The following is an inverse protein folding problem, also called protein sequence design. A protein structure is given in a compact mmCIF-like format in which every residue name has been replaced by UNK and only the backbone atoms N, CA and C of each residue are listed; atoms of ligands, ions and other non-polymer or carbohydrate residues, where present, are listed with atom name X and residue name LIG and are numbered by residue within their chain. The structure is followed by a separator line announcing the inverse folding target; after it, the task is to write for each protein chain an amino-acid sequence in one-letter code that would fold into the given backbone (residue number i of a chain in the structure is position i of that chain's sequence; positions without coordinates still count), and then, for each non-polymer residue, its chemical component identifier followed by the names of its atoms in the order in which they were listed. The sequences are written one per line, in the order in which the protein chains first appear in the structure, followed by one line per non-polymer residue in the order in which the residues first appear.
data_IF_447837128056
#
_entry.id   IF_447837128056
#
_cell.length_a   1.000
_cell.length_b   1.000
_cell.length_c   1.000
_cell.angle_alpha   90.00
_cell.angle_beta   90.00
_cell.angle_gamma   90.00
#
_symmetry.space_group_name_H-M   'P 1'
#
loop_
_entity.id
_entity.type
_entity.pdbx_description
1 polymer ?
#
# COMPACT_ATOMS: atom_id res chain seq x y z
N UNK A 1 -0.72 -24.76 -6.73
CA UNK A 1 -0.89 -24.19 -5.25
C UNK A 1 -2.06 -23.63 -5.78
N UNK A 2 -3.05 -23.55 -5.01
CA UNK A 2 -4.63 -23.05 -5.17
C UNK A 2 -4.47 -21.94 -4.01
N UNK A 3 -4.19 -20.86 -4.07
CA UNK A 3 -5.07 -19.89 -2.88
C UNK A 3 -6.18 -19.31 -3.38
N UNK A 4 -7.05 -19.88 -3.91
CA UNK A 4 -8.48 -19.78 -4.55
C UNK A 4 -8.42 -18.47 -5.43
N UNK A 5 -7.28 -18.26 -6.55
CA UNK A 5 -6.66 -17.22 -6.69
C UNK A 5 -6.38 -17.85 -8.57
N UNK A 6 -6.74 -17.05 -9.67
CA UNK A 6 -6.24 -17.78 -10.74
C UNK A 6 -5.48 -16.93 -11.46
N UNK A 7 -4.04 -16.82 -11.02
CA UNK A 7 -3.09 -15.98 -11.10
C UNK A 7 -2.49 -16.49 -12.94
N UNK A 8 -2.60 -15.58 -13.61
CA UNK A 8 -1.92 -15.72 -14.85
C UNK A 8 -0.50 -15.81 -15.09
N UNK A 9 0.04 -17.19 -15.63
CA UNK A 9 1.48 -16.99 -15.95
C UNK A 9 1.92 -16.11 -16.72
N UNK A 10 1.28 -15.46 -17.50
CA UNK A 10 1.98 -14.63 -18.44
C UNK A 10 1.25 -12.71 -18.61
N UNK A 11 2.16 -12.05 -19.13
CA UNK A 11 1.55 -10.54 -19.03
C UNK A 11 2.79 -9.44 -19.71
N UNK A 12 2.15 -8.34 -19.82
CA UNK A 12 3.27 -7.92 -20.32
C UNK A 12 3.64 -6.61 -18.81
N UNK A 13 2.53 -7.00 -17.54
CA UNK A 13 2.82 -6.39 -16.52
C UNK A 13 3.00 -7.51 -15.57
N UNK A 14 3.29 -8.07 -14.41
CA UNK A 14 3.12 -8.37 -13.27
C UNK A 14 2.30 -7.96 -12.53
N UNK A 15 2.31 -6.60 -12.61
CA UNK A 15 1.71 -5.79 -11.34
C UNK A 15 1.22 -4.45 -11.86
N UNK A 16 0.09 -4.02 -11.85
CA UNK A 16 -0.32 -2.68 -12.16
C UNK A 16 -1.18 -2.15 -10.78
N UNK A 17 -0.89 -1.01 -10.29
CA UNK A 17 -1.37 0.02 -9.79
C UNK A 17 -2.22 1.43 -9.78
N UNK A 18 -3.42 1.34 -9.29
CA UNK A 18 -4.19 2.51 -9.63
C UNK A 18 -3.82 3.77 -8.34
N UNK A 19 -3.31 4.86 -8.12
CA UNK A 19 -3.58 5.49 -6.75
C UNK A 19 -2.69 7.01 -7.27
N UNK A 20 -2.56 7.69 -6.13
CA UNK A 20 -2.08 8.91 -6.15
C UNK A 20 -0.90 9.06 -6.03
N UNK A 21 -0.20 9.64 -6.47
CA UNK A 21 1.94 10.43 -6.59
C UNK A 21 1.72 11.43 -5.47
N UNK A 22 3.20 11.15 -4.53
CA UNK A 22 3.19 12.61 -3.79
C UNK A 22 4.44 12.72 -3.39
N UNK A 23 4.82 13.56 -2.94
CA UNK A 23 6.12 13.70 -2.64
C UNK A 23 6.62 13.98 -1.32
N UNK A 24 7.31 13.45 -0.35
CA UNK A 24 7.29 13.48 1.13
C UNK A 24 8.48 14.60 1.78
N UNK A 25 8.22 15.42 2.33
CA UNK A 25 9.32 16.29 2.88
C UNK A 25 9.91 15.98 4.21
N UNK A 26 11.15 15.21 4.46
CA UNK A 26 11.37 14.81 5.42
C UNK A 26 12.57 15.49 6.25
N UNK A 27 12.88 16.09 7.40
CA UNK A 27 13.19 16.96 8.10
C UNK A 27 14.42 15.36 9.15
N UNK A 28 13.98 14.29 8.94
CA UNK A 28 14.61 13.23 9.74
C UNK A 28 13.89 13.43 11.03
N UNK A 29 15.14 13.45 12.40
CA UNK A 29 14.56 13.35 13.32
C UNK A 29 14.32 14.97 14.03
N UNK A 30 14.53 16.20 13.42
CA UNK A 30 14.49 16.86 13.57
C UNK A 30 13.13 17.57 13.40
N UNK A 31 12.25 18.29 13.97
CA UNK A 31 10.93 18.83 14.04
C UNK A 31 10.67 20.09 12.89
N UNK A 32 9.55 19.70 12.04
CA UNK A 32 9.52 21.05 11.30
C UNK A 32 9.57 22.58 11.90
N UNK A 33 9.14 22.99 12.81
CA UNK A 33 9.19 24.28 13.06
C UNK A 33 11.03 24.51 13.71
N UNK A 34 11.82 23.67 13.11
CA UNK A 34 13.31 23.85 13.36
C UNK A 34 14.27 23.47 12.30
N UNK A 35 13.33 22.85 11.72
CA UNK A 35 13.95 22.20 10.20
C UNK A 35 14.21 22.97 9.06
N UNK A 36 16.16 22.79 8.62
CA UNK A 36 16.29 24.07 7.97
C UNK A 36 16.71 23.05 6.57
N UNK A 37 16.13 22.00 6.73
CA UNK A 37 16.46 21.08 5.33
C UNK A 37 15.77 20.32 5.44
N UNK A 38 14.82 19.10 4.18
CA UNK A 38 14.98 18.38 3.99
C UNK A 38 14.99 17.13 2.81
N UNK A 39 14.76 15.63 2.90
CA UNK A 39 15.46 14.76 1.73
C UNK A 39 14.05 14.36 1.47
N UNK A 40 13.73 14.89 0.09
CA UNK A 40 12.57 14.95 -0.75
C UNK A 40 11.94 12.93 -1.36
N UNK A 41 10.96 12.23 -0.61
CA UNK A 41 10.99 10.92 -1.10
C UNK A 41 9.45 11.02 -1.62
N UNK A 42 9.70 10.36 -3.00
CA UNK A 42 8.43 10.05 -3.86
C UNK A 42 7.65 8.91 -2.98
N UNK A 43 6.79 8.98 -3.34
CA UNK A 43 5.56 8.37 -2.55
C UNK A 43 3.92 8.19 -3.13
N UNK A 44 3.52 7.42 -2.23
CA UNK A 44 1.99 7.16 -2.78
C UNK A 44 1.95 5.35 -2.24
N UNK A 45 0.96 4.79 -1.79
CA UNK A 45 1.00 3.63 -1.16
C UNK A 45 0.77 2.88 -2.42
N UNK A 46 -0.33 3.00 -3.78
CA UNK A 46 -0.10 1.92 -4.57
C UNK A 46 1.33 2.18 -5.44
N UNK A 47 1.96 3.61 -5.06
CA UNK A 47 3.47 3.71 -6.17
C UNK A 47 4.47 3.03 -5.32
N UNK A 48 4.49 2.86 -4.03
CA UNK A 48 5.29 2.10 -3.17
C UNK A 48 5.19 0.71 -3.16
N UNK A 49 3.89 0.11 -3.39
CA UNK A 49 3.82 -1.60 -3.74
C UNK A 49 4.50 -1.38 -5.07
N UNK A 50 4.40 -1.03 -6.42
CA UNK A 50 4.69 -1.01 -7.41
C UNK A 50 5.82 -0.87 -7.47
N UNK A 51 6.80 -0.32 -7.11
CA UNK A 51 8.46 0.36 -6.92
C UNK A 51 9.41 -0.81 -6.17
N UNK A 52 8.81 -1.24 -5.06
CA UNK A 52 9.38 -2.23 -4.22
C UNK A 52 9.44 -3.72 -5.40
N UNK A 53 7.68 -4.05 -5.71
CA UNK A 53 8.11 -5.01 -6.57
C UNK A 53 8.73 -5.09 -8.39
N UNK A 54 9.21 -3.94 -8.86
CA UNK A 54 10.23 -3.48 -9.84
C UNK A 54 11.38 -3.99 -8.87
N UNK A 55 11.91 -2.55 -8.27
CA UNK A 55 12.82 -2.49 -7.73
C UNK A 55 13.73 -3.51 -7.33
N UNK A 56 12.89 -4.38 -5.83
CA UNK A 56 13.79 -5.09 -4.94
C UNK A 56 13.74 -6.62 -5.63
N UNK A 57 12.03 -6.71 -6.02
CA UNK A 57 11.68 -8.21 -6.96
C UNK A 57 11.91 -8.40 -8.61
N UNK A 58 12.39 -7.22 -9.11
CA UNK A 58 12.64 -7.13 -10.59
C UNK A 58 11.56 -7.79 -11.31
N UNK A 59 10.17 -7.20 -10.95
CA UNK A 59 9.09 -7.22 -11.63
C UNK A 59 8.88 -6.51 -12.61
N UNK A 60 7.85 -6.53 -14.12
CA UNK A 60 7.58 -5.79 -14.77
C UNK A 60 6.14 -5.22 -13.71
N UNK A 61 6.33 -4.17 -13.58
CA UNK A 61 5.32 -3.05 -13.14
C UNK A 61 4.82 -1.95 -13.34
N UNK A 62 3.59 -1.45 -13.23
CA UNK A 62 2.95 0.01 -14.04
C UNK A 62 2.55 0.75 -12.60
N UNK A 63 1.85 2.18 -12.87
CA UNK A 63 1.51 2.94 -11.95
C UNK A 63 0.69 3.41 -13.04
N UNK A 64 -0.93 3.60 -12.96
CA UNK A 64 -2.09 4.45 -13.32
C UNK A 64 -2.02 5.74 -12.24
N UNK A 65 -1.64 6.95 -12.65
CA UNK A 65 -1.74 7.94 -11.70
C UNK A 65 -2.02 9.37 -12.51
N UNK A 66 -2.41 10.48 -11.84
CA UNK A 66 -2.26 11.69 -12.43
C UNK A 66 -0.91 12.17 -12.03
N UNK A 67 -0.42 13.73 -13.13
CA UNK A 67 0.73 14.15 -13.22
C UNK A 67 0.65 15.41 -13.80
N UNK A 68 1.51 16.39 -13.18
CA UNK A 68 1.76 17.57 -13.41
C UNK A 68 3.02 18.04 -13.68
N UNK A 69 2.54 19.13 -15.18
CA UNK A 69 3.43 19.29 -15.83
C UNK A 69 4.26 20.20 -15.07
N UNK A 70 5.12 20.14 -14.75
CA UNK A 70 5.57 21.20 -13.94
C UNK A 70 7.27 20.28 -12.79
N UNK A 71 8.18 21.05 -12.17
CA UNK A 71 9.10 20.78 -11.62
C UNK A 71 9.10 19.61 -10.60
N UNK A 72 8.20 19.47 -9.89
CA UNK A 72 8.05 18.56 -8.59
C UNK A 72 7.25 17.54 -9.70
N UNK A 73 6.68 17.52 -10.49
CA UNK A 73 6.24 16.58 -11.53
C UNK A 73 7.32 15.49 -12.32
N UNK A 74 8.26 16.43 -12.70
CA UNK A 74 9.08 15.61 -13.32
C UNK A 74 10.22 15.50 -12.56
N UNK A 75 10.61 15.92 -11.01
CA UNK A 75 10.98 14.93 -9.82
C UNK A 75 10.36 13.60 -9.79
N UNK A 76 8.92 13.58 -9.53
CA UNK A 76 8.38 12.15 -9.50
C UNK A 76 8.09 11.18 -10.29
N UNK A 77 8.73 11.85 -11.74
CA UNK A 77 8.66 11.52 -12.79
C UNK A 77 9.99 10.30 -13.33
N UNK A 78 11.09 11.09 -12.69
CA UNK A 78 12.44 10.62 -12.57
C UNK A 78 12.78 9.82 -11.63
N UNK A 79 12.03 10.00 -10.59
CA UNK A 79 11.67 8.55 -9.75
C UNK A 79 11.43 7.15 -9.99
N UNK A 80 10.17 7.58 -10.89
CA UNK A 80 8.88 6.31 -10.84
C UNK A 80 10.07 5.51 -11.82
N UNK A 81 10.72 6.36 -13.02
CA UNK A 81 11.88 6.00 -13.92
C UNK A 81 12.73 5.16 -13.24
N UNK A 82 13.64 5.60 -12.05
CA UNK A 82 14.52 5.20 -11.42
C UNK A 82 14.21 3.89 -10.64
N UNK A 83 12.89 3.80 -10.04
CA UNK A 83 12.19 2.46 -9.83
C UNK A 83 11.69 1.67 -11.26
N UNK A 84 12.11 1.80 -12.33
CA UNK A 84 11.76 0.66 -13.07
C UNK A 84 9.94 0.64 -13.37
N UNK A 85 9.52 1.56 -12.71
CA UNK A 85 8.46 1.01 -12.71
C UNK A 85 7.32 1.94 -14.14
N UNK A 86 6.60 1.42 -14.92
CA UNK A 86 5.95 1.95 -15.90
C UNK A 86 5.09 2.63 -15.81
N UNK A 87 5.14 4.18 -16.65
CA UNK A 87 4.21 5.05 -15.79
C UNK A 87 2.83 5.11 -17.24
N UNK A 88 1.63 5.46 -16.37
CA UNK A 88 -0.06 5.48 -17.40
C UNK A 88 -0.71 6.69 -16.84
N UNK A 89 0.14 7.78 -17.38
CA UNK A 89 -0.24 9.03 -16.61
C UNK A 89 -1.37 9.85 -17.51
N UNK A 90 -2.37 10.27 -16.71
CA UNK A 90 -3.41 11.31 -17.08
C UNK A 90 -2.64 12.63 -16.70
N UNK A 91 -2.06 13.44 -17.68
CA UNK A 91 -1.66 15.25 -17.32
C UNK A 91 -2.36 15.96 -16.96
N UNK A 92 -2.14 17.09 -16.18
CA UNK A 92 -2.95 18.43 -16.16
C UNK A 92 -1.46 19.46 -16.11
N UNK A 93 -1.85 20.90 -16.67
CA UNK A 93 -1.58 21.87 -16.51
C UNK A 93 -0.98 22.74 -15.34
N UNK A 94 0.00 23.06 -15.23
CA UNK A 94 0.09 24.33 -13.95
C UNK A 94 0.85 25.45 -14.94
N UNK A 95 0.50 26.46 -14.65
CA UNK A 95 0.87 27.86 -15.55
C UNK A 95 2.09 28.76 -14.91
N UNK A 96 2.74 27.54 -13.51
CA UNK A 96 3.59 28.38 -12.77
C UNK A 96 3.35 29.08 -11.35
N UNK A 97 2.11 29.56 -11.30
CA UNK A 97 1.51 30.24 -10.18
C UNK A 97 0.22 29.31 -9.61
N UNK A 98 -0.68 29.16 -10.84
CA UNK A 98 -1.73 28.28 -9.63
C UNK A 98 -2.01 27.21 -11.03
N UNK A 99 -2.67 26.00 -10.80
CA UNK A 99 -3.38 24.74 -11.17
C UNK A 99 -3.16 23.82 -10.55
N UNK A 100 -3.81 22.57 -10.94
CA UNK A 100 -3.06 21.97 -9.65
C UNK A 100 -2.12 21.11 -9.33
N UNK A 101 -1.69 20.54 -8.43
CA UNK A 101 -0.35 20.33 -7.94
C UNK A 101 -0.48 18.82 -7.68
N UNK A 102 0.95 18.38 -7.74
CA UNK A 102 1.61 16.56 -7.01
C UNK A 102 1.43 17.22 -5.08
N UNK A 103 0.44 16.27 -4.52
CA UNK A 103 0.31 16.46 -3.28
C UNK A 103 1.70 16.55 -2.11
N UNK A 104 1.97 17.32 -1.21
CA UNK A 104 2.79 16.90 0.02
C UNK A 104 2.28 16.53 0.87
N UNK A 105 3.50 15.49 1.31
CA UNK A 105 3.65 14.80 2.95
C UNK A 105 4.90 15.78 3.73
N UNK A 106 4.13 16.02 4.87
CA UNK A 106 5.14 16.09 5.80
C UNK A 106 5.16 15.59 6.76
N UNK A 107 6.36 14.84 7.16
CA UNK A 107 6.69 13.87 8.18
C UNK A 107 7.97 13.61 8.44
N UNK A 108 8.45 13.89 9.80
CA UNK A 108 9.61 13.58 10.50
C UNK A 108 9.01 12.76 11.02
N UNK A 109 10.60 11.95 11.61
CA UNK A 109 10.67 10.20 12.13
C UNK A 109 10.55 10.57 13.65
N UNK A 110 10.54 11.15 14.48
CA UNK A 110 10.52 11.06 15.70
C UNK A 110 11.37 10.82 16.36
N UNK A 111 11.59 10.35 17.42
CA UNK A 111 12.46 9.65 18.13
C UNK A 111 12.51 9.61 19.55
N UNK A 112 13.05 8.17 20.21
CA UNK A 112 12.44 7.40 21.40
C UNK A 112 11.11 8.32 21.86
N UNK A 113 11.01 8.55 22.74
CA UNK A 113 9.55 8.89 23.61
C UNK A 113 8.37 10.21 22.93
N UNK A 114 9.55 11.20 21.99
CA UNK A 114 8.83 11.99 20.91
C UNK A 114 8.30 11.33 19.47
N UNK A 115 7.02 11.30 19.29
CA UNK A 115 6.41 10.57 18.35
C UNK A 115 6.35 10.98 16.85
N UNK A 116 6.36 11.13 15.67
CA UNK A 116 6.92 11.45 14.65
C UNK A 116 5.47 12.20 14.43
N UNK A 117 5.61 13.31 13.83
CA UNK A 117 4.57 14.41 13.42
C UNK A 117 3.98 14.07 11.83
N UNK A 118 3.01 13.93 11.48
CA UNK A 118 2.68 14.01 9.82
C UNK A 118 1.47 14.69 9.70
N UNK A 119 1.43 15.12 8.51
CA UNK A 119 0.39 16.34 7.86
C UNK A 119 0.39 16.42 6.61
N UNK A 120 -0.59 16.73 5.76
CA UNK A 120 -0.45 16.84 4.42
C UNK A 120 -0.83 18.22 3.86
N UNK A 121 -0.24 18.04 2.75
CA UNK A 121 -1.18 19.23 1.57
C UNK A 121 -1.53 18.34 0.62
N UNK A 122 -2.70 18.56 0.69
CA UNK A 122 -3.68 17.79 -0.22
C UNK A 122 -4.55 18.64 -1.23
N UNK A 123 -4.24 20.47 -0.57
CA UNK A 123 -5.23 21.33 -1.43
C UNK A 123 -5.02 20.67 -3.45
N UNK A 124 -5.95 20.81 -4.32
CA UNK A 124 -6.01 21.16 -5.20
C UNK A 124 -4.64 20.23 -5.92
N UNK A 125 -4.71 18.66 -4.89
CA UNK A 125 -4.17 17.73 -5.76
C UNK A 125 -4.54 16.94 -6.79
N UNK A 126 -3.97 16.75 -7.95
CA UNK A 126 -4.33 16.45 -9.28
C UNK A 126 -5.12 14.65 -9.18
N UNK A 127 -4.28 14.10 -8.03
CA UNK A 127 -5.06 13.02 -8.22
C UNK A 127 -6.19 12.75 -7.37
N UNK A 128 -6.62 14.27 -6.65
CA UNK A 128 -8.34 14.20 -6.91
C UNK A 128 -9.28 14.17 -7.85
N UNK A 129 -9.10 15.10 -9.21
CA UNK A 129 -9.15 15.13 -10.00
C UNK A 129 -9.77 14.16 -11.22
N UNK A 130 -8.97 12.63 -11.22
CA UNK A 130 -8.72 11.83 -11.70
C UNK A 130 -10.31 11.43 -11.85
N UNK A 131 -11.16 10.97 -12.89
CA UNK A 131 -12.15 10.35 -12.99
C UNK A 131 -12.74 8.71 -13.54
N UNK A 132 -13.87 8.32 -13.66
CA UNK A 132 -13.72 7.19 -15.02
C UNK A 132 -14.02 7.87 -16.36
N UNK A 133 -13.52 6.77 -17.07
CA UNK A 133 -12.87 7.60 -18.49
C UNK A 133 -11.86 7.92 -18.65
N UNK A 134 -10.98 8.06 -17.77
CA UNK A 134 -9.76 8.93 -18.22
C UNK A 134 -8.71 8.03 -18.30
N UNK A 135 -8.42 6.47 -18.08
CA UNK A 135 -7.35 5.81 -18.70
C UNK A 135 -8.41 4.83 -19.75
N UNK A 136 -7.41 4.38 -20.85
CA UNK A 136 -7.71 3.13 -21.89
C UNK A 136 -7.54 1.99 -21.26
N UNK A 137 -8.38 1.73 -20.13
CA UNK A 137 -8.44 0.36 -19.18
C UNK A 137 -8.53 -0.98 -20.39
N UNK A 138 -8.99 -1.04 -21.65
CA UNK A 138 -9.02 -2.11 -22.71
C UNK A 138 -7.49 -1.76 -23.12
N UNK A 139 -6.98 -1.01 -23.55
CA UNK A 139 -5.75 -0.95 -23.79
C UNK A 139 -4.39 -1.69 -22.74
N UNK A 140 -4.46 -0.95 -21.84
CA UNK A 140 -3.84 -1.33 -21.16
C UNK A 140 -3.79 -2.97 -20.37
N UNK A 141 -5.07 -3.09 -20.32
CA UNK A 141 -5.28 -4.74 -19.51
C UNK A 141 -5.29 -5.98 -20.50
N UNK A 142 -5.46 -5.12 -21.77
CA UNK A 142 -5.27 -5.94 -23.38
C UNK A 142 -3.84 -6.37 -23.52
N UNK A 143 -3.50 -5.62 -23.05
CA UNK A 143 -1.20 -5.77 -23.33
C UNK A 143 -1.74 -7.15 -22.40
N UNK A 144 -2.29 -7.21 -21.46
CA UNK A 144 -2.08 -8.45 -20.49
C UNK A 144 -0.84 -8.04 -18.90
N UNK A 145 -2.11 -7.92 -17.70
CA UNK A 145 -2.18 -7.85 -16.46
C UNK A 145 -2.21 -8.57 -15.54
N UNK A 146 -1.36 -8.98 -14.86
CA UNK A 146 -1.99 -10.66 -13.95
C UNK A 146 -2.25 -10.19 -12.65
N UNK A 147 -1.63 -8.53 -12.37
CA UNK A 147 -2.35 -8.25 -10.85
C UNK A 147 -2.60 -6.89 -11.03
N UNK A 148 -4.14 -6.44 -10.55
CA UNK A 148 -4.12 -5.02 -10.50
C UNK A 148 -4.20 -4.54 -8.75
N UNK A 149 -3.60 -2.83 -8.42
CA UNK A 149 -4.21 -3.22 -7.15
C UNK A 149 -4.30 -1.49 -6.89
N UNK A 150 -5.31 -1.17 -5.51
CA UNK A 150 -5.48 0.37 -4.96
C UNK A 150 -5.48 0.24 -3.91
N UNK A 151 -5.91 1.38 -3.57
CA UNK A 151 -6.16 1.45 -2.14
C UNK A 151 -7.21 2.35 -1.35
N UNK A 152 -7.50 2.73 -0.36
CA UNK A 152 -8.38 3.59 0.27
C UNK A 152 -8.07 5.10 0.98
N UNK A 153 -6.67 5.44 0.33
CA UNK A 153 -6.39 6.40 0.79
C UNK A 153 -6.76 7.37 -0.94
N UNK A 154 -6.42 6.62 -1.78
CA UNK A 154 -6.73 6.73 -3.28
C UNK A 154 -8.38 7.17 -3.44
N UNK A 155 -8.68 6.22 -2.93
CA UNK A 155 -10.24 5.85 -2.73
C UNK A 155 -11.19 7.13 -1.99
N UNK A 156 -10.84 7.97 -1.00
CA UNK A 156 -10.82 9.10 -0.38
C UNK A 156 -10.64 10.44 -0.68
N UNK A 157 -9.37 10.61 -2.00
CA UNK A 157 -9.57 12.02 -2.10
C UNK A 157 -10.60 12.75 -3.05
N UNK A 158 -11.58 11.84 -3.56
CA UNK A 158 -13.01 13.01 -4.35
C UNK A 158 -13.81 11.64 -3.94
N UNK A 159 -15.13 12.35 -4.57
CA UNK A 159 -16.14 11.51 -5.15
C UNK A 159 -15.92 10.77 -6.24
N UNK A 160 -14.55 10.94 -7.34
CA UNK A 160 -14.78 10.76 -8.70
C UNK A 160 -13.58 9.58 -8.53
N UNK A 161 -12.54 9.42 -7.37
CA UNK A 161 -11.85 8.61 -7.68
C UNK A 161 -11.89 6.79 -7.06
N UNK A 162 -13.50 7.02 -6.05
CA UNK A 162 -13.73 5.88 -5.54
C UNK A 162 -14.85 5.37 -6.79
N UNK A 163 -15.12 6.02 -7.38
CA UNK A 163 -15.72 5.18 -9.02
C UNK A 163 -14.72 5.25 -9.91
N UNK A 164 -13.83 5.56 -10.21
CA UNK A 164 -12.35 5.51 -10.77
C UNK A 164 -12.04 3.99 -10.41
N UNK A 165 -11.82 3.66 -9.32
CA UNK A 165 -11.11 2.53 -8.72
C UNK A 165 -12.01 1.27 -9.11
N UNK A 166 -13.60 1.44 -9.00
CA UNK A 166 -14.34 0.94 -9.11
C UNK A 166 -14.25 0.42 -10.80
N UNK A 167 -14.55 1.50 -11.44
CA UNK A 167 -14.29 0.86 -13.19
C UNK A 167 -13.23 0.47 -13.60
N UNK A 168 -11.94 0.36 -12.83
CA UNK A 168 -10.72 -0.06 -13.24
C UNK A 168 -10.71 -1.56 -12.11
N UNK A 169 -11.21 -2.18 -11.65
CA UNK A 169 -11.53 -3.34 -10.93
C UNK A 169 -12.27 -4.54 -12.26
N UNK A 170 -13.42 -3.36 -12.15
CA UNK A 170 -14.05 -4.24 -13.18
C UNK A 170 -13.79 -4.67 -14.05
N UNK A 171 -12.77 -4.01 -15.18
CA UNK A 171 -12.12 -3.87 -16.41
C UNK A 171 -10.86 -4.95 -16.07
N UNK A 172 -10.28 -4.63 -14.99
CA UNK A 172 -8.88 -5.94 -14.32
C UNK A 172 -9.81 -7.15 -14.43
N UNK A 173 -10.89 -7.41 -13.73
CA UNK A 173 -11.73 -8.43 -13.54
C UNK A 173 -11.96 -9.65 -14.87
N UNK A 174 -12.27 -8.32 -15.71
CA UNK A 174 -13.03 -9.02 -17.10
C UNK A 174 -11.82 -9.46 -17.99
N UNK A 175 -10.78 -8.73 -17.77
CA UNK A 175 -9.16 -9.09 -18.35
C UNK A 175 -8.63 -10.70 -17.86
N UNK A 176 -9.34 -10.71 -16.47
CA UNK A 176 -8.89 -11.99 -16.20
C UNK A 176 -7.37 -11.45 -14.62
N UNK A 177 -7.36 -10.52 -14.34
CA UNK A 177 -6.29 -10.02 -13.65
C UNK A 177 -7.04 -10.45 -12.05
N UNK A 178 -5.84 -10.55 -11.45
CA UNK A 178 -6.29 -10.72 -9.87
C UNK A 178 -6.07 -9.78 -9.10
N UNK A 179 -7.45 -9.29 -8.68
CA UNK A 179 -7.78 -7.67 -7.91
C UNK A 179 -7.21 -7.75 -6.51
N UNK A 180 -6.28 -6.91 -6.18
CA UNK A 180 -5.90 -6.11 -4.40
C UNK A 180 -6.25 -4.58 -4.33
N UNK A 181 -6.76 -5.03 -2.76
CA UNK A 181 -6.94 -3.34 -2.43
C UNK A 181 -6.64 -3.16 -1.04
N UNK A 182 -6.06 -2.52 -1.02
CA UNK A 182 -5.54 -1.67 1.16
C UNK A 182 -6.32 -0.72 1.45
N UNK A 183 -7.19 -1.42 2.41
CA UNK A 183 -8.28 -0.25 3.07
C UNK A 183 -7.95 1.05 3.39
N UNK A 184 -6.72 1.15 4.11
CA UNK A 184 -5.63 2.30 4.69
C UNK A 184 -6.42 3.42 5.01
N UNK A 185 -7.20 3.01 5.94
CA UNK A 185 -8.58 4.49 6.17
C UNK A 185 -7.91 4.96 6.94
N UNK A 186 -8.73 6.30 6.64
CA UNK A 186 -8.24 7.42 7.04
C UNK A 186 -9.28 8.44 7.18
N UNK A 187 -9.87 8.53 8.47
CA UNK A 187 -11.14 9.21 8.93
C UNK A 187 -11.52 10.56 8.44
N UNK A 188 -10.07 11.66 8.73
CA UNK A 188 -9.73 12.86 8.39
C UNK A 188 -9.78 13.02 6.98
N UNK A 189 -9.64 12.19 5.81
CA UNK A 189 -10.04 12.25 4.24
C UNK A 189 -11.61 11.97 4.05
N UNK A 190 -12.11 10.66 4.95
CA UNK A 190 -13.94 11.01 4.26
C UNK A 190 -14.36 11.65 5.35
N UNK A 191 -13.87 12.44 6.60
CA UNK A 191 -14.84 13.57 7.05
C UNK A 191 -15.38 14.59 5.85
N UNK A 192 -14.00 15.08 4.96
CA UNK A 192 -14.42 15.85 3.86
C UNK A 192 -15.80 15.57 3.13
N UNK A 193 -16.02 14.50 2.81
CA UNK A 193 -17.01 13.66 2.24
C UNK A 193 -18.14 13.07 2.66
N UNK A 194 -18.26 13.05 4.21
CA UNK A 194 -19.47 12.30 4.63
C UNK A 194 -19.46 11.61 5.97
N UNK A 195 -17.80 11.44 6.33
CA UNK A 195 -17.38 10.81 7.19
C UNK A 195 -17.37 9.22 6.79
N UNK A 196 -17.81 8.33 8.14
CA UNK A 196 -17.89 6.72 7.99
C UNK A 196 -18.69 6.20 7.09
N UNK A 197 -19.82 7.08 6.86
CA UNK A 197 -21.35 6.53 6.11
C UNK A 197 -20.55 6.79 4.67
N UNK A 198 -19.66 7.54 4.48
CA UNK A 198 -19.67 7.46 2.75
C UNK A 198 -18.48 6.48 2.52
N UNK A 199 -17.60 6.37 3.21
CA UNK A 199 -16.85 5.45 3.31
C UNK A 199 -17.03 3.76 3.29
N UNK A 200 -18.38 3.23 3.85
CA UNK A 200 -18.97 2.18 4.11
C UNK A 200 -19.44 1.59 2.86
N UNK A 201 -20.23 2.85 2.07
CA UNK A 201 -20.84 2.91 1.02
C UNK A 201 -19.53 2.60 -0.44
N UNK A 202 -19.12 3.62 -0.58
CA UNK A 202 -17.89 3.60 -1.32
C UNK A 202 -16.53 2.11 -1.48
N UNK A 203 -16.08 2.06 0.18
CA UNK A 203 -15.16 0.61 0.33
C UNK A 203 -15.76 -0.39 0.12
N UNK A 204 -17.35 -0.56 0.09
CA UNK A 204 -17.77 -1.60 -0.03
C UNK A 204 -17.76 -2.24 -1.36
N UNK A 205 -19.02 -0.84 -2.23
CA UNK A 205 -18.55 -1.30 -3.52
C UNK A 205 -17.21 -1.61 -4.39
N UNK A 206 -16.21 -1.15 -3.92
CA UNK A 206 -14.98 -1.72 -4.19
C UNK A 206 -14.54 -3.06 -3.86
N UNK A 207 -15.08 -3.27 -2.75
CA UNK A 207 -14.30 -4.47 -2.38
C UNK A 207 -15.09 -5.73 -2.92
N UNK A 208 -16.21 -5.52 -3.43
CA UNK A 208 -17.04 -6.54 -4.11
C UNK A 208 -16.68 -6.90 -5.69
N UNK A 209 -15.38 -6.34 -5.70
CA UNK A 209 -14.59 -6.80 -7.01
C UNK A 209 -13.09 -7.17 -6.91
N UNK A 210 -12.77 -7.13 -5.35
CA UNK A 210 -11.30 -7.52 -4.96
C UNK A 210 -11.68 -8.68 -4.49
N UNK A 211 -10.26 -9.56 -4.85
CA UNK A 211 -10.06 -11.06 -4.64
C UNK A 211 -8.75 -11.14 -3.63
N UNK A 212 -7.93 -10.15 -3.10
CA UNK A 212 -6.97 -9.78 -1.99
C UNK A 212 -7.05 -8.28 -1.25
N UNK A 213 -7.72 -8.58 0.07
CA UNK A 213 -7.87 -7.32 1.02
C UNK A 213 -6.65 -7.15 1.21
N UNK A 214 -6.11 -6.19 1.49
CA UNK A 214 -5.16 -5.81 2.86
C UNK A 214 -5.70 -4.77 4.10
N UNK A 215 -5.33 -4.79 5.03
CA UNK A 215 -5.91 -4.32 6.07
C UNK A 215 -5.41 -4.65 7.49
N UNK A 216 -5.48 -3.36 8.19
CA UNK A 216 -5.53 -4.05 9.78
C UNK A 216 -7.37 -4.04 10.57
N UNK A 217 -7.26 -4.32 11.46
CA UNK A 217 -8.36 -3.95 12.41
C UNK A 217 -9.19 -3.21 12.61
N UNK A 218 -8.72 -2.22 12.06
CA UNK A 218 -8.98 -0.91 12.65
C UNK A 218 -9.77 -0.40 10.62
N UNK A 219 -9.04 -0.98 9.78
CA UNK A 219 -9.76 -0.99 8.62
C UNK A 219 -11.18 -1.47 8.57
N UNK A 220 -10.50 -2.84 9.06
CA UNK A 220 -12.29 -3.83 8.56
C UNK A 220 -13.14 -3.06 9.47
N UNK A 221 -12.97 -2.52 10.31
CA UNK A 221 -13.84 -2.29 11.47
C UNK A 221 -14.92 -1.07 10.95
N UNK A 222 -13.86 0.14 10.73
CA UNK A 222 -13.88 1.44 10.59
C UNK A 222 -14.54 1.54 8.88
N UNK A 223 -13.84 1.10 8.09
CA UNK A 223 -13.94 1.36 6.35
C UNK A 223 -14.86 -0.22 6.16
N UNK A 224 -15.20 -0.83 6.52
CA UNK A 224 -16.05 -1.88 5.82
C UNK A 224 -17.17 -2.22 6.85
N UNK A 225 -17.54 -1.52 7.93
CA UNK A 225 -18.55 -1.79 9.26
C UNK A 225 -18.40 -3.19 9.80
N UNK A 226 -17.38 -3.98 9.96
CA UNK A 226 -17.26 -5.43 9.98
C UNK A 226 -16.85 -5.07 12.14
N UNK A 227 -17.85 -5.61 12.84
CA UNK A 227 -17.99 -5.56 13.98
C UNK A 227 -17.05 -6.60 14.63
N UNK A 228 -15.80 -5.63 15.50
CA UNK A 228 -14.67 -6.56 15.89
C UNK A 228 -14.47 -5.70 17.81
N UNK A 229 -13.74 -6.45 18.29
CA UNK A 229 -13.46 -5.61 20.03
C UNK A 229 -12.84 -4.67 19.78
N UNK A 230 -12.68 -3.54 20.48
CA UNK A 230 -12.21 -2.56 20.69
C UNK A 230 -11.12 -2.44 20.71
N UNK A 231 -10.39 -1.66 19.21
CA UNK A 231 -9.14 -1.37 19.29
C UNK A 231 -8.72 -0.92 20.02
N UNK A 232 -8.63 0.26 20.39
CA UNK A 232 -8.11 0.98 21.83
C UNK A 232 -7.61 0.21 22.76
N UNK A 233 -8.14 -0.94 23.24
CA UNK A 233 -7.92 -1.44 24.38
C UNK A 233 -7.28 -2.60 24.46
N UNK A 234 -6.34 -2.35 23.42
CA UNK A 234 -5.59 -3.59 23.01
C UNK A 234 -3.95 -3.54 22.93
N UNK A 235 -3.08 -3.45 24.27
CA UNK A 235 -1.30 -3.01 24.10
C UNK A 235 -1.29 -4.70 23.44
N UNK A 236 -2.05 -5.49 23.44
CA UNK A 236 -0.99 -6.81 23.09
C UNK A 236 -1.60 -7.32 21.42
N UNK A 237 -0.83 -7.64 20.81
CA UNK A 237 -1.00 -8.31 19.73
C UNK A 237 -1.83 -9.57 19.76
N UNK A 238 -2.73 -10.13 19.92
CA UNK A 238 -3.34 -10.93 19.69
C UNK A 238 -3.70 -11.95 18.29
N UNK A 239 -3.46 -12.10 17.82
CA UNK A 239 -3.85 -12.79 16.64
C UNK A 239 -5.09 -13.31 16.44
N UNK A 240 -5.77 -14.15 17.50
CA UNK A 240 -7.05 -14.46 17.42
C UNK A 240 -7.73 -13.65 17.15
N UNK A 241 -8.05 -12.39 17.69
CA UNK A 241 -9.14 -11.41 17.50
C UNK A 241 -9.07 -10.97 16.42
N UNK A 242 -8.19 -11.18 15.24
CA UNK A 242 -7.88 -10.61 14.19
C UNK A 242 -8.75 -11.49 13.20
N UNK A 243 -8.77 -13.13 13.59
CA UNK A 243 -9.62 -14.19 13.04
C UNK A 243 -10.81 -14.05 12.97
N UNK A 244 -10.84 -13.94 14.14
CA UNK A 244 -12.84 -13.79 14.12
C UNK A 244 -13.15 -12.68 13.23
N UNK A 245 -12.34 -11.21 13.47
CA UNK A 245 -12.72 -9.86 11.91
C UNK A 245 -12.65 -10.46 11.11
N UNK A 246 -11.62 -11.09 10.39
CA UNK A 246 -11.45 -11.84 9.29
C UNK A 246 -12.58 -12.75 9.09
N UNK A 247 -13.07 -13.62 9.59
CA UNK A 247 -14.52 -14.77 9.31
C UNK A 247 -15.47 -14.02 9.27
N UNK A 248 -15.85 -12.60 9.81
CA UNK A 248 -17.05 -11.82 9.28
C UNK A 248 -16.95 -11.05 7.92
N UNK A 249 -15.48 -10.18 7.77
CA UNK A 249 -15.48 -9.90 6.51
C UNK A 249 -15.64 -11.10 5.41
N UNK A 250 -15.32 -11.91 5.27
CA UNK A 250 -15.22 -13.10 4.26
C UNK A 250 -16.68 -13.54 3.99
N UNK A 251 -17.33 -13.67 4.98
CA UNK A 251 -18.77 -13.86 5.29
C UNK A 251 -19.42 -12.90 4.55
N UNK A 252 -19.63 -11.35 4.91
CA UNK A 252 -19.58 -10.25 4.10
C UNK A 252 -19.18 -10.24 2.57
N UNK A 253 -17.71 -10.51 2.37
CA UNK A 253 -17.56 -10.74 0.93
C UNK A 253 -17.17 -11.90 0.25
N UNK A 254 -17.78 -12.90 -0.19
CA UNK A 254 -17.57 -14.32 -0.48
C UNK A 254 -16.67 -13.86 -1.66
N UNK A 255 -16.37 -13.12 -2.20
CA UNK A 255 -15.31 -12.82 -3.29
C UNK A 255 -14.21 -12.82 -2.80
N UNK A 256 -13.90 -12.44 -1.31
CA UNK A 256 -12.69 -12.14 -1.25
C UNK A 256 -12.06 -13.79 -0.93
N UNK A 257 -11.03 -13.68 -0.87
CA UNK A 257 -9.88 -14.80 -1.13
C UNK A 257 -9.07 -15.09 -0.66
N UNK A 258 -8.53 -13.94 -0.10
CA UNK A 258 -7.50 -13.71 0.66
C UNK A 258 -7.80 -12.73 1.54
N UNK A 259 -7.23 -12.23 2.95
CA UNK A 259 -7.15 -11.34 3.78
C UNK A 259 -5.98 -11.52 4.34
N UNK A 260 -4.89 -9.92 4.27
CA UNK A 260 -3.55 -9.88 4.58
C UNK A 260 -3.34 -8.75 5.81
N UNK A 261 -2.74 -9.17 7.21
CA UNK A 261 -2.51 -7.52 7.67
C UNK A 261 -1.02 -7.77 8.30
N UNK A 262 -1.19 -6.77 8.88
CA UNK A 262 0.28 -6.27 9.31
C UNK A 262 0.06 -6.95 10.77
N UNK A 263 0.54 -7.19 12.10
CA UNK A 263 0.56 -6.84 13.49
C UNK A 263 1.36 -5.97 13.66
N UNK A 264 1.34 -4.74 14.40
CA UNK A 264 2.69 -3.91 15.33
C UNK A 264 2.27 -3.74 16.65
N UNK A 265 3.31 -3.67 17.43
CA UNK A 265 3.01 -3.20 18.51
C UNK A 265 4.33 -2.23 18.88
N UNK A 266 3.85 -0.80 19.23
CA UNK A 266 4.58 0.15 19.41
C UNK A 266 5.23 0.30 20.57
N UNK A 267 6.54 0.11 20.47
CA UNK A 267 7.30 0.28 22.14
C UNK A 267 7.82 1.98 22.45
N UNK A 268 8.22 2.24 21.16
CA UNK A 268 9.21 3.65 21.24
C UNK A 268 8.97 4.03 19.76
N UNK A 269 9.40 5.54 19.77
CA UNK A 269 8.84 5.74 18.17
C UNK A 269 9.79 4.51 16.85
N UNK A 270 11.24 4.40 17.87
CA UNK A 270 12.02 3.54 16.84
C UNK A 270 12.04 2.16 17.23
N UNK A 271 11.20 1.60 18.13
CA UNK A 271 11.59 0.43 18.48
C UNK A 271 9.82 -0.27 18.64
N UNK A 272 9.54 -1.26 17.82
CA UNK A 272 8.55 -1.97 17.24
C UNK A 272 8.70 -3.21 17.45
N UNK A 273 7.50 -3.78 18.03
CA UNK A 273 7.28 -5.83 17.59
C UNK A 273 6.61 -5.91 16.31
N UNK A 274 6.90 -6.43 15.49
CA UNK A 274 6.36 -6.91 13.97
C UNK A 274 6.16 -7.93 13.52
N UNK A 275 4.87 -8.19 12.45
CA UNK A 275 4.52 -9.16 12.51
C UNK A 275 3.47 -9.45 11.61
N UNK A 276 3.28 -10.84 11.40
CA UNK A 276 2.05 -10.58 10.15
C UNK A 276 0.88 -11.74 10.18
N UNK A 277 -0.27 -11.52 10.46
CA UNK A 277 -1.48 -13.11 9.61
C UNK A 277 -2.26 -12.75 8.56
N UNK A 278 -2.52 -13.85 7.64
CA UNK A 278 -3.27 -13.96 6.52
C UNK A 278 -3.79 -15.08 6.97
N UNK A 279 -5.20 -15.11 6.28
CA UNK A 279 -6.52 -15.83 5.84
C UNK A 279 -6.48 -16.01 4.58
N UNK A 280 -6.42 -17.37 4.11
CA UNK A 280 -6.31 -17.64 2.66
C UNK A 280 -6.71 -18.92 2.60
N UNK A 281 -8.33 -18.53 2.06
CA UNK A 281 -9.26 -19.60 1.45
C UNK A 281 -9.44 -20.72 2.25
N UNK A 282 -9.57 -19.70 3.38
CA UNK A 282 -10.20 -20.52 4.80
C UNK A 282 -9.18 -21.00 5.82
N UNK A 283 -8.30 -20.86 5.61
CA UNK A 283 -6.92 -21.51 6.42
C UNK A 283 -6.14 -19.98 6.67
N UNK A 284 -5.35 -20.15 8.09
CA UNK A 284 -4.84 -18.90 8.59
C UNK A 284 -3.13 -19.54 8.97
N UNK A 285 -2.45 -18.42 8.09
CA UNK A 285 -0.80 -18.03 8.26
C UNK A 285 -0.49 -16.83 9.40
N UNK A 286 0.87 -17.15 10.08
CA UNK A 286 1.23 -16.23 10.76
C UNK A 286 2.90 -16.13 10.26
N UNK A 287 2.91 -14.96 10.63
CA UNK A 287 4.88 -14.67 10.29
C UNK A 287 5.34 -15.59 11.52
N UNK A 288 6.83 -15.19 11.70
CA UNK A 288 7.59 -14.98 13.16
C UNK A 288 7.37 -13.20 13.82
N UNK A 289 7.35 -12.95 14.60
CA UNK A 289 6.90 -12.14 15.57
C UNK A 289 8.95 -11.86 15.72
N UNK A 290 8.91 -10.34 15.04
CA UNK A 290 10.49 -9.99 15.69
C UNK A 290 10.80 -8.46 16.05
N UNK A 291 11.62 -8.12 16.77
CA UNK A 291 11.91 -6.98 17.09
C UNK A 291 12.26 -6.12 16.38
N UNK A 292 12.18 -4.69 16.35
CA UNK A 292 12.30 -3.90 14.92
C UNK A 292 13.14 -2.45 15.32
N UNK A 293 14.29 -2.14 15.41
CA UNK A 293 14.91 -0.99 15.45
C UNK A 293 14.89 -0.17 14.36
N UNK A 294 13.64 0.65 14.36
CA UNK A 294 12.58 1.17 13.09
C UNK A 294 13.56 2.77 12.83
N UNK A 295 14.06 2.94 11.22
CA UNK A 295 14.85 4.31 11.03
C UNK A 295 13.58 4.93 10.69
N UNK A 296 12.96 4.75 9.74
CA UNK A 296 11.71 5.55 9.23
C UNK A 296 10.64 4.34 9.09
N UNK A 297 9.06 4.86 9.74
CA UNK A 297 8.28 4.09 9.62
C UNK A 297 7.35 3.91 8.68
N UNK A 298 7.48 4.82 7.60
CA UNK A 298 6.77 4.67 6.53
C UNK A 298 7.25 4.17 5.64
N UNK A 299 5.57 3.73 5.02
CA UNK A 299 5.66 2.23 3.85
C UNK A 299 5.93 0.60 4.22
N UNK A 300 5.97 0.51 5.39
CA UNK A 300 6.13 -0.72 6.04
C UNK A 300 5.15 -2.18 5.61
N UNK A 301 3.63 -0.75 5.83
CA UNK A 301 2.36 -2.04 4.95
C UNK A 301 2.66 -1.62 3.65
N UNK A 302 3.03 -0.91 3.27
CA UNK A 302 3.83 -1.39 1.75
C UNK A 302 4.13 -2.52 1.13
N UNK A 303 5.28 -2.15 1.87
CA UNK A 303 6.44 -3.05 1.84
C UNK A 303 5.95 -4.83 2.46
N UNK A 304 4.92 -4.76 3.20
CA UNK A 304 4.68 -5.99 3.57
C UNK A 304 3.64 -6.89 2.23
N UNK A 305 2.61 -5.78 1.70
CA UNK A 305 2.22 -5.87 0.25
C UNK A 305 2.62 -6.79 -0.40
N UNK A 306 3.93 -5.85 -1.09
CA UNK A 306 4.85 -6.07 -2.30
C UNK A 306 5.73 -7.17 -1.53
N UNK A 307 5.84 -7.80 -0.82
CA UNK A 307 6.86 -9.13 -0.61
C UNK A 307 5.77 -10.03 -0.58
N UNK A 308 4.44 -10.03 -0.19
CA UNK A 308 3.50 -11.08 -0.04
C UNK A 308 3.17 -11.45 -1.33
N UNK A 309 2.24 -10.22 -2.07
CA UNK A 309 2.43 -10.61 -3.52
C UNK A 309 3.33 -10.98 -4.93
N UNK A 310 4.82 -10.56 -4.12
CA UNK A 310 5.67 -11.45 -4.85
C UNK A 310 5.83 -12.59 -4.67
N UNK A 311 5.19 -13.26 -3.50
CA UNK A 311 5.41 -14.69 -3.23
C UNK A 311 4.22 -15.59 -3.80
N UNK A 312 2.68 -15.23 -3.75
CA UNK A 312 1.65 -14.92 -4.85
C UNK A 312 2.15 -15.48 -6.04
N UNK A 313 2.66 -14.16 -6.90
CA UNK A 313 2.89 -14.68 -8.19
C UNK A 313 4.03 -15.28 -8.93
N UNK A 314 5.05 -15.86 -8.14
CA UNK A 314 5.78 -16.19 -7.68
C UNK A 314 5.80 -17.76 -7.59
N UNK A 315 4.63 -17.95 -6.76
CA UNK A 315 3.89 -19.84 -7.10
C UNK A 315 4.42 -20.11 -5.87
N UNK A 316 5.59 -19.11 -4.28
CA UNK A 316 5.49 -19.69 -3.32
C UNK A 316 4.61 -20.24 -2.43
N UNK A 317 4.03 -21.49 -1.31
CA UNK A 317 3.66 -21.54 -0.13
C UNK A 317 3.32 -20.26 0.27
N UNK A 318 1.19 -20.85 0.65
CA UNK A 318 1.35 -19.86 1.39
C UNK A 318 1.70 -18.85 2.40
N UNK A 319 2.46 -19.89 3.38
CA UNK A 319 3.29 -19.36 4.38
C UNK A 319 4.43 -19.07 4.41
N UNK A 320 5.40 -19.12 2.96
CA UNK A 320 6.52 -18.95 2.40
C UNK A 320 6.35 -17.07 2.19
N UNK A 321 5.04 -17.13 1.27
CA UNK A 321 4.53 -15.55 0.69
C UNK A 321 4.29 -14.51 2.00
N UNK A 322 4.22 -14.85 3.05
CA UNK A 322 3.03 -14.83 4.68
C UNK A 322 4.86 -14.32 5.01
N UNK A 323 5.85 -14.93 4.87
CA UNK A 323 6.94 -14.78 5.48
C UNK A 323 7.78 -13.71 4.55
N UNK A 324 7.61 -14.17 3.13
CA UNK A 324 8.33 -12.79 2.32
C UNK A 324 7.70 -11.17 2.71
N UNK A 325 6.63 -11.54 2.62
CA UNK A 325 6.03 -10.42 2.90
C UNK A 325 6.34 -9.16 4.64
N UNK A 326 6.09 -10.36 5.52
CA UNK A 326 6.76 -9.74 7.18
C UNK A 326 8.09 -9.12 6.60
N UNK A 327 9.01 -10.19 6.45
CA UNK A 327 10.20 -9.65 6.00
C UNK A 327 10.81 -8.62 5.33
N UNK A 328 10.05 -9.12 3.89
CA UNK A 328 10.14 -6.88 3.71
C UNK A 328 9.73 -5.81 3.87
N UNK A 329 8.62 -5.96 4.76
CA UNK A 329 7.86 -5.00 5.31
C UNK A 329 8.87 -4.19 6.69
N UNK A 330 9.62 -5.63 7.22
CA UNK A 330 10.74 -5.11 8.74
C UNK A 330 11.50 -4.65 8.03
N UNK A 331 12.53 -5.19 6.77
CA UNK A 331 13.71 -4.40 6.25
C UNK A 331 13.20 -3.21 5.52
N UNK A 332 12.12 -2.88 5.39
CA UNK A 332 11.79 -1.23 4.77
C UNK A 332 12.15 -0.55 5.71
N UNK A 333 11.53 -0.67 6.94
CA UNK A 333 11.44 0.33 7.97
C UNK A 333 13.22 0.34 8.41
N UNK A 334 14.31 -0.51 7.99
CA UNK A 334 15.79 -0.29 8.54
C UNK A 334 15.99 1.31 7.80
N UNK A 335 15.50 1.87 6.48
CA UNK A 335 15.69 2.06 5.28
C UNK A 335 15.09 3.87 5.61
N UNK A 336 15.68 4.92 5.13
CA UNK A 336 14.79 6.22 5.01
C UNK A 336 14.39 6.08 3.66
N UNK A 337 13.16 6.76 3.96
CA UNK A 337 12.09 6.25 2.49
C UNK A 337 11.26 5.40 2.34
N UNK A 338 10.26 5.76 1.55
CA UNK A 338 8.77 4.88 1.18
C UNK A 338 8.70 3.50 0.69
N UNK A 339 10.29 3.41 0.52
CA UNK A 339 10.77 2.05 -0.55
C UNK A 339 11.50 1.43 0.02
N UNK A 340 11.98 0.51 -0.14
CA UNK A 340 13.30 -0.55 0.26
C UNK A 340 14.12 -0.48 -0.54
N UNK A 341 15.68 -0.53 0.35
CA UNK A 341 16.72 -0.72 -0.96
C UNK A 341 17.29 -2.16 -0.61
N UNK A 342 16.64 -2.49 0.14
CA UNK A 342 17.17 -4.15 -0.21
C UNK A 342 16.84 -5.06 -1.09
N UNK A 343 17.90 -6.04 -1.39
CA UNK A 343 17.87 -6.15 -3.02
C UNK A 343 16.33 -7.92 -2.75
N UNK A 344 16.19 -8.73 -3.41
CA UNK A 344 15.76 -10.42 -2.93
C UNK A 344 16.06 -11.61 -2.35
N UNK A 345 17.35 -11.32 -2.45
CA UNK A 345 18.21 -12.56 -1.62
C UNK A 345 18.47 -11.86 -0.33
N UNK A 346 18.12 -11.12 0.33
CA UNK A 346 18.56 -10.38 1.51
C UNK A 346 17.19 -10.64 2.15
N UNK A 347 16.10 -9.93 1.21
CA UNK A 347 14.68 -10.79 1.60
C UNK A 347 13.94 -11.90 2.08
N UNK A 348 15.08 -12.85 0.97
CA UNK A 348 14.58 -14.23 1.05
C UNK A 348 15.48 -15.16 2.13
N UNK A 349 16.44 -14.74 2.19
CA UNK A 349 17.52 -14.69 3.77
C UNK A 349 17.04 -14.19 5.03
N UNK A 350 16.42 -13.03 5.20
CA UNK A 350 15.50 -12.76 6.54
C UNK A 350 14.01 -13.76 6.66
N UNK A 351 13.53 -13.93 5.69
CA UNK A 351 12.44 -14.89 5.61
C UNK A 351 12.69 -15.93 5.89
N UNK A 352 13.96 -16.52 5.62
CA UNK A 352 14.16 -18.21 6.58
C UNK A 352 14.90 -18.28 7.64
N UNK A 353 15.10 -16.77 8.50
CA UNK A 353 15.25 -16.97 9.83
C UNK A 353 16.93 -15.84 9.97
N UNK A 354 17.37 -15.53 8.95
CA UNK A 354 18.78 -14.72 8.59
C UNK A 354 19.01 -13.98 9.96
N UNK A 355 20.58 -14.20 10.06
CA UNK A 355 21.41 -13.17 11.05
C UNK A 355 21.58 -11.83 10.62
N UNK A 356 21.59 -10.84 11.43
CA UNK A 356 22.17 -9.53 10.86
C UNK A 356 24.27 -9.48 11.37
N UNK A 357 24.32 -10.57 11.05
CA UNK A 357 25.57 -10.99 11.12
C UNK A 357 26.14 -10.45 9.33
N UNK A 358 27.74 -10.02 9.63
CA UNK A 358 28.11 -9.31 8.21
C UNK A 358 28.22 -10.86 6.90
N UNK A 359 27.70 -10.40 6.50
CA UNK A 359 27.53 -11.28 4.85
C UNK A 359 29.00 -10.87 4.27
N UNK A 360 29.67 -11.92 3.57
CA UNK A 360 31.10 -12.34 3.11
C UNK A 360 30.99 -12.42 2.33
#
# INVERSE_FOLDING_TARGET
MSYGLNIRKDGALDFLSLGAMVHRLDPGVIPFRKAARCDIHVSGGEFNVAANLSDCFRLNTGIASAMVDYPIGDLIAERVRAMGVKPFYKHFKHDGVRGPNMATVYSDRGQGVRAPVVFYNRCNEAGSLLRPGDFNWKEIFGAGVRWFHSGGIFAALSETTGELIVEAMKAAKAAGAVTSFDLNYRQKLWDIWGGQSKALDVLGRIVEHVDVLVGNEEDLQKGLGIEGQDVESKSKLDPSAFYAVIDKAVKKFPNVKIVATTLREVHSTNRHTWGAVTWVNGKTFQSPMCELDVLDRVGGGDGYAAGFFYGLLTGASEQEAVNLGWAHGALLTTFPGDTTMATVEQVKAFAKGGSARIQR
#
